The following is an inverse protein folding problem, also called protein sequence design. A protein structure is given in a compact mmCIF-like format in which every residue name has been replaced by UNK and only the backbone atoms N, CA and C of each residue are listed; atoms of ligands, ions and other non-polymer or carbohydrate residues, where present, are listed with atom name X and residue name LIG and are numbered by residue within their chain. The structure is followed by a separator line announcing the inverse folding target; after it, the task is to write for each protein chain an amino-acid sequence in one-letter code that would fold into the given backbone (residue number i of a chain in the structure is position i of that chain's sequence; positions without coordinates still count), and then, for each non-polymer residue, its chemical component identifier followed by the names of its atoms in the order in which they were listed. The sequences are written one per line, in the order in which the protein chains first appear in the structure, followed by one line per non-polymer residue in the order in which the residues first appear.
data_IF_402834802048
#
_entry.id   IF_402834802048
#
_cell.length_a   1.000
_cell.length_b   1.000
_cell.length_c   1.000
_cell.angle_alpha   90.00
_cell.angle_beta   90.00
_cell.angle_gamma   90.00
#
_symmetry.space_group_name_H-M   'P 1'
#
loop_
_entity.id
_entity.type
_entity.pdbx_description
1 polymer ?
#
# COMPACT_ATOMS: atom_id res chain seq x y z
N UNK A 1 10.18 32.51 -2.65
CA UNK A 1 8.34 31.90 -1.71
C UNK A 1 8.96 30.21 -1.29
N UNK A 2 8.30 30.23 -0.40
CA UNK A 2 8.88 29.17 1.08
C UNK A 2 8.70 27.93 0.82
N UNK A 3 8.97 26.92 0.99
CA UNK A 3 8.92 25.18 0.77
C UNK A 3 7.46 25.10 1.58
N UNK A 4 7.57 25.37 2.64
CA UNK A 4 6.35 25.32 3.25
C UNK A 4 4.68 25.75 2.55
N UNK A 5 5.29 26.83 1.85
CA UNK A 5 4.13 27.10 1.17
C UNK A 5 3.44 26.65 0.16
N UNK A 6 4.83 26.21 -0.84
CA UNK A 6 4.32 24.74 -1.94
C UNK A 6 3.58 23.34 -0.88
N UNK A 7 4.18 23.03 -0.07
CA UNK A 7 3.83 22.09 0.61
C UNK A 7 2.46 22.38 1.12
N UNK A 8 1.96 23.23 1.68
CA UNK A 8 0.70 23.57 2.10
C UNK A 8 -0.03 23.60 0.51
N UNK A 9 0.18 23.84 -0.05
CA UNK A 9 -0.99 24.31 -1.44
C UNK A 9 -1.19 22.40 -2.29
N UNK A 10 0.44 21.89 -2.35
CA UNK A 10 0.30 20.87 -3.26
C UNK A 10 0.33 19.44 -2.43
N UNK A 11 0.76 19.33 -1.65
CA UNK A 11 1.62 18.05 -0.69
C UNK A 11 2.84 18.03 -1.23
N UNK A 12 3.19 17.22 -0.14
CA UNK A 12 4.85 16.99 -0.26
C UNK A 12 4.95 15.40 -1.03
N UNK A 13 4.33 15.03 -1.07
CA UNK A 13 4.46 13.76 -2.16
C UNK A 13 4.11 13.95 -3.80
N UNK A 14 2.71 14.69 -3.89
CA UNK A 14 2.71 15.65 -5.16
C UNK A 14 3.86 16.43 -5.87
N UNK A 15 4.54 17.37 -4.81
CA UNK A 15 5.32 18.30 -4.92
C UNK A 15 6.78 17.09 -5.41
N UNK A 16 6.98 16.06 -4.62
CA UNK A 16 8.62 15.49 -5.27
C UNK A 16 8.11 14.51 -6.56
N UNK A 17 7.14 14.29 -6.48
CA UNK A 17 6.36 13.65 -8.10
C UNK A 17 6.75 15.05 -9.14
N UNK A 18 6.06 15.69 -8.55
CA UNK A 18 6.43 16.93 -9.69
C UNK A 18 7.93 17.22 -9.94
N UNK A 19 9.05 16.86 -9.12
CA UNK A 19 10.31 17.68 -9.39
C UNK A 19 10.60 16.45 -10.20
N UNK A 20 10.34 14.83 -9.88
CA UNK A 20 10.99 13.47 -10.39
C UNK A 20 10.41 13.64 -12.08
N UNK A 21 8.88 14.51 -12.61
CA UNK A 21 8.30 14.50 -13.36
C UNK A 21 9.46 15.03 -14.17
N UNK A 22 9.74 16.81 -13.66
CA UNK A 22 10.04 17.92 -14.26
C UNK A 22 11.98 17.40 -14.71
N UNK A 23 12.44 17.03 -13.95
CA UNK A 23 13.82 16.31 -13.94
C UNK A 23 13.77 15.16 -15.23
N UNK A 24 12.55 13.96 -15.53
CA UNK A 24 12.59 13.54 -16.41
C UNK A 24 13.15 12.09 -15.95
N UNK A 25 13.20 11.98 -14.75
CA UNK A 25 14.01 10.77 -14.54
C UNK A 25 12.13 10.13 -14.19
N UNK A 26 11.21 10.23 -13.69
CA UNK A 26 9.58 9.96 -14.21
C UNK A 26 8.74 10.07 -15.37
N UNK A 27 8.06 9.65 -15.99
CA UNK A 27 7.65 10.31 -17.24
C UNK A 27 6.26 11.18 -16.87
N UNK A 28 5.69 10.34 -15.98
CA UNK A 28 4.46 11.02 -15.65
C UNK A 28 3.77 10.84 -14.16
N UNK A 29 3.08 11.32 -13.47
CA UNK A 29 2.60 11.29 -12.22
C UNK A 29 0.79 11.36 -12.27
N UNK A 30 0.38 10.58 -11.34
CA UNK A 30 -1.47 10.96 -11.25
C UNK A 30 -1.77 11.49 -9.99
N UNK A 31 -3.01 11.91 -9.64
CA UNK A 31 -3.49 12.81 -8.76
C UNK A 31 -5.05 11.70 -9.27
N UNK A 32 -5.27 11.30 -7.92
CA UNK A 32 -7.04 10.63 -7.85
C UNK A 32 -7.92 11.70 -6.85
N UNK A 33 -8.61 11.83 -7.46
CA UNK A 33 -9.39 12.97 -6.60
C UNK A 33 -9.98 12.10 -5.21
N UNK A 34 -10.13 10.95 -5.56
CA UNK A 34 -10.28 9.70 -4.05
C UNK A 34 -9.35 9.96 -2.79
N UNK A 35 -8.08 10.14 -3.46
CA UNK A 35 -7.38 10.18 -2.04
C UNK A 35 -7.48 11.28 -1.31
N UNK A 36 -8.05 12.64 -1.61
CA UNK A 36 -8.42 14.07 -1.02
C UNK A 36 -10.14 13.83 -0.40
N UNK A 37 -10.61 12.65 -0.82
CA UNK A 37 -12.38 12.55 -0.17
C UNK A 37 -12.79 13.14 -1.22
N UNK A 38 -12.82 13.42 -2.23
CA UNK A 38 -13.57 13.79 -3.87
C UNK A 38 -13.62 13.11 -5.04
N UNK A 39 -14.25 13.20 -5.87
CA UNK A 39 -14.81 12.57 -6.83
C UNK A 39 -14.17 13.28 -8.27
N UNK A 40 -13.80 14.56 -8.65
CA UNK A 40 -13.24 15.21 -9.73
C UNK A 40 -12.80 15.69 -9.51
N UNK A 41 -12.05 16.31 -10.84
CA UNK A 41 -10.69 16.90 -10.95
C UNK A 41 -11.29 18.50 -10.42
N UNK A 42 -12.43 18.89 -10.82
CA UNK A 42 -13.03 20.04 -10.98
C UNK A 42 -13.33 20.76 -8.86
N UNK A 43 -13.15 19.36 -8.06
CA UNK A 43 -13.88 19.60 -6.64
C UNK A 43 -12.42 20.18 -6.08
N UNK A 44 -12.81 21.27 -4.89
CA UNK A 44 -11.97 21.84 -4.68
C UNK A 44 -10.59 21.92 -3.92
N UNK A 45 -10.36 20.80 -3.19
CA UNK A 45 -9.05 20.30 -2.81
C UNK A 45 -8.22 20.20 -4.14
N UNK A 46 -8.39 19.02 -4.89
CA UNK A 46 -7.59 18.41 -5.91
C UNK A 46 -7.35 19.39 -7.17
N UNK A 47 -8.48 20.70 -7.07
CA UNK A 47 -8.23 21.55 -7.93
C UNK A 47 -7.10 22.93 -7.51
N UNK A 48 -7.45 23.17 -6.23
CA UNK A 48 -6.40 23.61 -5.22
C UNK A 48 -4.68 23.10 -6.19
N UNK A 49 -5.10 21.74 -5.74
CA UNK A 49 -3.07 21.16 -5.72
C UNK A 49 -2.91 20.90 -7.28
N UNK A 50 -4.07 21.06 -8.55
CA UNK A 50 -3.68 21.44 -9.95
C UNK A 50 -3.09 22.49 -10.14
N UNK A 51 -3.78 23.63 -9.28
CA UNK A 51 -3.67 25.08 -9.89
C UNK A 51 -1.83 25.29 -9.29
N UNK A 52 -1.80 24.57 -7.79
CA UNK A 52 -0.50 25.17 -7.46
C UNK A 52 0.83 24.38 -8.62
N UNK A 53 0.39 23.02 -8.76
CA UNK A 53 1.08 22.31 -9.79
C UNK A 53 1.72 23.22 -10.75
N UNK A 54 0.51 23.63 -11.53
CA UNK A 54 0.96 24.59 -12.55
C UNK A 54 1.36 25.95 -12.57
N UNK A 55 1.17 26.06 -11.16
CA UNK A 55 1.93 27.44 -11.19
C UNK A 55 3.44 27.56 -10.74
N UNK A 56 3.99 26.13 -10.26
CA UNK A 56 4.73 26.38 -9.54
C UNK A 56 5.40 25.26 -10.56
N UNK A 57 4.92 24.88 -11.48
CA UNK A 57 6.18 23.95 -13.15
C UNK A 57 4.79 24.02 -14.06
N UNK A 58 4.94 25.05 -14.27
CA UNK A 58 4.29 25.73 -15.41
C UNK A 58 4.45 24.69 -16.88
N UNK A 59 5.77 24.23 -16.91
CA UNK A 59 6.34 23.21 -17.96
C UNK A 59 5.40 21.58 -17.61
N UNK A 60 4.76 21.36 -16.39
CA UNK A 60 4.13 20.45 -16.69
C UNK A 60 2.64 20.58 -16.95
N UNK A 61 1.83 19.47 -17.70
CA UNK A 61 1.33 19.45 -18.21
C UNK A 61 -0.07 18.75 -17.61
N UNK A 62 -1.27 18.71 -17.49
CA UNK A 62 -2.35 17.84 -16.98
C UNK A 62 -3.51 17.23 -18.26
N UNK A 63 -3.56 15.69 -17.99
CA UNK A 63 -4.73 14.72 -18.96
C UNK A 63 -5.46 14.09 -17.77
N UNK A 64 -6.86 14.81 -17.95
CA UNK A 64 -7.66 14.81 -17.18
C UNK A 64 -8.77 13.91 -17.70
N UNK A 65 -9.14 12.61 -17.11
CA UNK A 65 -9.80 11.13 -16.94
C UNK A 65 -10.91 10.94 -16.28
N UNK A 66 -11.35 12.03 -15.57
CA UNK A 66 -12.43 12.03 -14.72
C UNK A 66 -12.15 11.07 -13.33
N UNK A 67 -13.39 10.28 -13.50
CA UNK A 67 -12.81 9.24 -12.00
C UNK A 67 -11.42 8.24 -12.35
N UNK A 68 -10.99 8.59 -13.22
CA UNK A 68 -9.80 7.56 -13.45
C UNK A 68 -8.51 8.44 -13.64
N UNK A 69 -8.43 9.64 -12.69
CA UNK A 69 -7.57 10.25 -12.50
C UNK A 69 -7.64 11.57 -13.20
N UNK A 70 -6.40 11.93 -12.78
CA UNK A 70 -5.68 12.99 -13.83
C UNK A 70 -3.78 13.12 -13.68
N UNK A 71 -3.28 12.37 -15.01
CA UNK A 71 -2.09 12.95 -15.51
C UNK A 71 -1.53 13.96 -15.47
N UNK A 72 -0.32 14.10 -14.75
CA UNK A 72 0.30 15.46 -15.03
C UNK A 72 1.69 14.28 -15.10
N UNK A 73 1.97 15.47 -16.84
CA UNK A 73 3.13 15.13 -17.17
C UNK A 73 3.74 15.94 -18.32
N UNK A 74 5.44 16.03 -18.83
CA UNK A 74 5.79 16.74 -19.71
C UNK A 74 4.98 17.28 -21.12
N UNK A 75 4.47 15.85 -21.70
CA UNK A 75 3.39 15.68 -22.69
C UNK A 75 1.83 15.96 -21.97
N UNK A 76 0.75 16.06 -23.57
CA UNK A 76 -0.40 15.45 -23.17
C UNK A 76 -0.92 13.95 -23.59
N UNK A 77 -1.59 13.38 -22.49
CA UNK A 77 -1.90 12.09 -23.09
C UNK A 77 -3.60 12.18 -23.33
N UNK A 78 -4.08 11.49 -24.39
CA UNK A 78 -5.20 11.38 -24.46
C UNK A 78 -5.83 10.12 -24.21
N UNK A 79 -7.74 10.28 -24.17
CA UNK A 79 -8.51 8.63 -24.21
C UNK A 79 -7.75 7.60 -25.03
N UNK A 80 -6.90 7.63 -25.85
CA UNK A 80 -6.35 6.86 -26.62
C UNK A 80 -4.93 5.92 -25.97
N UNK A 81 -4.43 7.07 -25.32
CA UNK A 81 -3.52 6.74 -24.10
C UNK A 81 -3.28 5.69 -23.52
N UNK A 82 -4.85 6.18 -22.55
CA UNK A 82 -5.21 5.69 -21.18
C UNK A 82 -6.26 4.65 -21.73
N UNK A 83 -6.01 3.54 -22.15
CA UNK A 83 -7.12 2.76 -21.84
C UNK A 83 -7.08 1.29 -21.29
N UNK A 84 -7.74 1.42 -20.04
CA UNK A 84 -7.20 -0.15 -18.96
C UNK A 84 -6.26 -0.26 -18.53
N UNK A 85 -6.35 -0.61 -16.98
CA UNK A 85 -5.26 -0.34 -16.09
C UNK A 85 -3.31 -0.62 -17.05
N UNK A 86 -3.66 -1.80 -17.58
CA UNK A 86 -1.93 -2.24 -18.24
C UNK A 86 -1.43 -0.71 -19.04
N UNK A 87 -2.46 -0.12 -19.44
CA UNK A 87 -1.87 1.32 -20.26
C UNK A 87 -2.08 2.92 -18.88
N UNK A 88 -2.14 2.58 -18.13
CA UNK A 88 -1.90 3.71 -16.59
C UNK A 88 -0.41 3.09 -16.65
N UNK A 89 -0.47 2.11 -15.95
CA UNK A 89 0.98 1.69 -15.58
C UNK A 89 1.92 1.63 -16.41
N UNK A 90 2.17 1.43 -17.92
CA UNK A 90 3.09 2.02 -19.08
C UNK A 90 3.30 3.66 -18.57
N UNK A 91 2.04 4.61 -18.83
CA UNK A 91 2.25 5.92 -18.90
C UNK A 91 3.24 6.29 -17.53
N UNK A 92 2.82 5.81 -16.02
CA UNK A 92 3.59 5.81 -15.00
C UNK A 92 4.74 5.28 -14.93
N UNK A 93 5.37 4.78 -16.05
CA UNK A 93 6.61 4.20 -15.99
C UNK A 93 6.96 2.90 -15.04
N UNK A 94 5.75 2.38 -15.31
CA UNK A 94 5.77 0.83 -14.68
C UNK A 94 6.97 0.20 -15.31
N UNK A 95 7.31 -1.00 -14.57
CA UNK A 95 8.01 -1.94 -15.72
C UNK A 95 7.32 -2.98 -16.76
N UNK A 96 7.51 -3.26 -17.83
CA UNK A 96 6.62 -3.85 -18.89
C UNK A 96 6.10 -5.03 -18.68
N UNK A 97 7.59 -5.58 -17.72
CA UNK A 97 6.83 -7.30 -17.62
C UNK A 97 5.42 -7.06 -16.39
N UNK A 98 5.48 -6.21 -15.15
CA UNK A 98 4.32 -6.15 -14.35
C UNK A 98 2.90 -5.88 -15.19
N UNK A 99 3.05 -4.36 -16.13
CA UNK A 99 1.96 -4.24 -16.40
C UNK A 99 1.48 -5.33 -17.48
N UNK A 100 2.32 -5.98 -18.02
CA UNK A 100 1.99 -6.88 -19.17
C UNK A 100 0.96 -8.50 -17.67
N UNK A 101 1.53 -8.30 -16.68
CA UNK A 101 0.91 -9.29 -16.29
C UNK A 101 -0.15 -8.88 -15.15
N UNK A 102 -0.44 -7.81 -15.22
CA UNK A 102 -1.75 -7.46 -14.10
C UNK A 102 -2.68 -7.54 -14.19
N UNK A 103 -3.19 -7.98 -15.79
CA UNK A 103 -4.68 -8.36 -15.79
C UNK A 103 -5.09 -9.97 -14.66
N UNK A 104 -3.71 -10.81 -15.30
CA UNK A 104 -3.44 -11.81 -14.51
C UNK A 104 -3.46 -11.98 -13.26
N UNK A 105 -2.63 -11.13 -12.65
CA UNK A 105 -2.81 -11.01 -11.09
C UNK A 105 -3.97 -10.49 -10.58
N UNK A 106 -4.73 -9.61 -11.20
CA UNK A 106 -6.08 -9.13 -10.77
C UNK A 106 -7.13 -10.60 -10.53
N UNK A 107 -7.29 -11.67 -12.12
CA UNK A 107 -8.32 -12.43 -12.23
C UNK A 107 -7.55 -13.94 -11.18
N UNK A 108 -6.07 -13.40 -10.12
CA UNK A 108 -5.54 -14.68 -9.20
C UNK A 108 -4.86 -14.30 -8.25
N UNK A 109 -5.82 -12.94 -7.54
CA UNK A 109 -4.92 -12.31 -6.76
C UNK A 109 -5.42 -13.04 -5.36
N UNK A 110 -6.41 -13.79 -5.29
CA UNK A 110 -6.68 -14.94 -3.86
C UNK A 110 -5.95 -16.03 -3.73
N UNK A 111 -5.71 -16.18 -4.85
CA UNK A 111 -4.83 -17.51 -5.22
C UNK A 111 -2.92 -17.84 -5.78
N UNK A 112 -2.25 -16.90 -5.76
CA UNK A 112 -0.94 -16.20 -6.25
C UNK A 112 -0.44 -15.63 -4.99
N UNK A 113 0.48 -15.50 -5.05
CA UNK A 113 1.39 -14.30 -3.91
C UNK A 113 2.18 -13.61 -5.08
N UNK A 114 1.99 -12.71 -4.17
CA UNK A 114 2.63 -11.50 -5.26
C UNK A 114 3.48 -10.53 -4.62
N UNK A 115 4.14 -9.76 -5.21
CA UNK A 115 5.43 -8.87 -4.78
C UNK A 115 5.03 -7.06 -4.86
N UNK A 116 4.71 -6.37 -4.00
CA UNK A 116 4.70 -5.00 -4.18
C UNK A 116 6.57 -4.98 -4.30
N UNK A 117 6.46 -3.90 -5.00
CA UNK A 117 7.29 -3.23 -5.35
C UNK A 117 7.39 -1.82 -4.95
N UNK A 118 7.80 -1.08 -4.03
CA UNK A 118 7.77 0.36 -3.76
C UNK A 118 9.13 0.99 -3.42
N UNK A 119 9.08 1.96 -3.53
CA UNK A 119 10.23 3.38 -3.71
C UNK A 119 9.93 4.24 -2.46
N UNK A 120 10.26 4.51 -1.41
CA UNK A 120 10.21 5.12 -0.02
C UNK A 120 11.44 6.63 -0.08
N UNK A 121 10.99 7.02 0.33
CA UNK A 121 11.61 8.60 0.39
C UNK A 121 11.65 8.73 2.03
N UNK A 122 12.97 8.75 2.90
CA UNK A 122 12.67 9.39 3.95
C UNK A 122 13.66 10.34 4.30
N UNK A 123 13.22 11.02 5.57
CA UNK A 123 13.43 12.47 6.06
C UNK A 123 14.58 12.76 7.38
N UNK A 124 15.28 13.79 7.46
CA UNK A 124 16.48 13.72 7.96
C UNK A 124 15.41 13.94 9.43
N UNK A 125 15.37 13.46 10.62
CA UNK A 125 14.93 13.91 11.89
C UNK A 125 14.74 14.71 12.44
N UNK A 126 15.63 16.29 11.75
CA UNK A 126 15.61 17.26 12.43
C UNK A 126 14.52 17.58 11.67
N UNK A 127 14.43 17.99 10.49
CA UNK A 127 13.22 18.68 10.03
C UNK A 127 11.71 18.00 9.66
N UNK A 128 11.39 16.80 10.24
CA UNK A 128 10.30 16.03 10.55
C UNK A 128 9.90 15.68 11.83
N UNK A 129 8.72 16.33 12.44
CA UNK A 129 9.01 15.89 13.89
C UNK A 129 8.23 13.86 14.01
N UNK A 130 7.58 13.42 12.64
CA UNK A 130 7.15 11.70 12.99
C UNK A 130 7.93 11.56 11.44
N UNK A 131 8.51 10.93 11.06
CA UNK A 131 9.37 10.85 9.68
C UNK A 131 8.57 9.58 8.91
N UNK A 132 7.14 10.20 8.99
CA UNK A 132 6.70 9.03 7.71
C UNK A 132 7.21 8.43 6.59
N UNK A 133 7.61 7.36 6.14
CA UNK A 133 7.95 8.30 5.03
C UNK A 133 7.16 8.02 3.98
N UNK A 134 7.30 8.74 2.94
CA UNK A 134 6.34 9.38 1.49
C UNK A 134 6.60 7.84 0.26
N UNK A 135 5.52 6.94 0.14
CA UNK A 135 6.11 6.16 -0.73
C UNK A 135 5.89 7.64 -2.60
N UNK A 136 6.77 6.97 -2.93
CA UNK A 136 7.08 7.74 -4.03
C UNK A 136 6.25 7.20 -5.40
N UNK A 137 6.44 5.48 -5.42
CA UNK A 137 6.27 4.91 -6.43
C UNK A 137 5.79 3.52 -6.33
N UNK A 138 5.06 2.75 -6.66
CA UNK A 138 4.55 1.24 -5.68
C UNK A 138 3.77 0.95 -7.26
N UNK A 139 4.20 -0.80 -7.19
CA UNK A 139 3.49 -1.47 -8.24
C UNK A 139 3.51 -2.77 -8.16
N UNK A 140 2.62 -3.26 -8.26
CA UNK A 140 2.11 -5.08 -7.57
C UNK A 140 3.43 -5.75 -8.98
N UNK A 141 3.53 -7.02 -8.86
CA UNK A 141 4.12 -7.85 -9.94
C UNK A 141 4.34 -9.44 -9.12
N UNK A 142 4.23 -10.60 -10.28
CA UNK A 142 4.12 -11.79 -10.05
C UNK A 142 5.16 -12.01 -8.68
N UNK A 143 6.23 -11.46 -8.99
CA UNK A 143 6.89 -12.09 -8.11
C UNK A 143 8.40 -10.75 -8.19
N UNK A 144 9.52 -10.75 -7.56
CA UNK A 144 10.52 -10.02 -6.85
C UNK A 144 11.68 -9.37 -8.12
N UNK A 145 11.13 -10.13 -9.18
CA UNK A 145 12.49 -9.90 -10.30
C UNK A 145 12.74 -8.61 -10.50
N UNK A 146 11.28 -7.69 -10.79
CA UNK A 146 12.01 -6.15 -11.00
C UNK A 146 13.01 -5.23 -9.73
N UNK A 147 13.04 -5.50 -8.51
CA UNK A 147 13.72 -5.07 -7.64
C UNK A 147 15.01 -4.94 -7.68
N UNK A 148 15.82 -5.35 -8.70
CA UNK A 148 17.11 -4.86 -8.98
C UNK A 148 17.30 -3.42 -9.78
N UNK A 149 16.17 -3.99 -10.85
CA UNK A 149 15.54 -2.40 -11.55
C UNK A 149 15.51 -1.47 -10.67
N UNK A 150 14.47 -1.49 -9.88
CA UNK A 150 14.19 0.01 -9.00
C UNK A 150 15.03 -0.10 -8.01
N UNK A 151 16.22 -0.80 -7.86
CA UNK A 151 17.15 -0.16 -7.06
C UNK A 151 17.79 0.38 -7.44
N UNK A 152 18.28 0.33 -8.88
CA UNK A 152 18.73 1.25 -9.65
C UNK A 152 18.06 2.64 -9.68
N UNK A 153 16.85 2.25 -9.91
CA UNK A 153 15.66 3.73 -9.74
C UNK A 153 15.85 4.43 -8.93
N UNK A 154 16.10 3.87 -7.84
CA UNK A 154 16.23 4.42 -6.36
C UNK A 154 17.13 5.74 -6.09
N UNK A 155 18.04 5.09 -6.81
CA UNK A 155 19.46 5.82 -6.65
C UNK A 155 19.23 7.24 -7.47
N UNK A 156 18.94 7.10 -8.78
CA UNK A 156 18.70 7.95 -10.13
C UNK A 156 17.76 9.35 -9.67
N UNK A 157 16.73 8.59 -8.30
CA UNK A 157 15.39 9.36 -7.29
C UNK A 157 16.29 10.44 -6.77
N UNK A 158 17.46 9.80 -5.52
CA UNK A 158 18.27 10.23 -4.96
C UNK A 158 18.79 11.11 -5.44
N UNK A 159 20.01 11.02 -6.25
CA UNK A 159 20.55 12.15 -6.92
C UNK A 159 20.01 13.62 -7.19
N UNK A 160 18.40 12.53 -8.13
CA UNK A 160 17.59 14.11 -8.70
C UNK A 160 17.26 14.84 -7.29
N UNK A 161 16.49 14.53 -6.43
CA UNK A 161 16.12 15.01 -5.29
C UNK A 161 16.99 15.58 -4.10
N UNK A 162 17.96 15.20 -4.32
CA UNK A 162 18.90 15.60 -3.32
C UNK A 162 19.66 16.76 -3.02
N UNK A 163 19.80 16.83 -4.82
CA UNK A 163 20.32 18.12 -5.55
C UNK A 163 19.41 19.24 -6.26
N UNK A 164 17.74 18.77 -5.50
CA UNK A 164 16.85 19.53 -5.77
C UNK A 164 17.19 21.42 -4.31
N UNK A 165 16.70 22.51 -4.62
CA UNK A 165 16.91 23.43 -4.06
C UNK A 165 16.26 23.46 -3.16
N UNK A 166 14.62 23.07 -3.11
CA UNK A 166 13.64 22.73 -2.13
C UNK A 166 13.46 21.95 -1.37
N UNK A 167 13.87 20.53 -1.98
CA UNK A 167 13.61 19.66 -0.86
C UNK A 167 14.33 18.54 -0.58
N UNK A 168 15.80 18.95 -1.34
CA UNK A 168 17.39 18.15 -0.99
C UNK A 168 17.72 18.31 0.55
N UNK A 169 17.56 19.31 1.00
CA UNK A 169 17.72 19.58 2.42
C UNK A 169 17.54 18.49 2.99
N UNK A 170 16.48 18.29 3.29
CA UNK A 170 14.82 17.50 4.20
C UNK A 170 15.58 16.04 3.99
N UNK A 171 15.94 15.41 2.90
CA UNK A 171 15.61 14.04 2.52
C UNK A 171 17.20 13.52 3.03
N UNK A 172 16.81 12.57 3.57
CA UNK A 172 17.96 11.26 3.86
C UNK A 172 18.31 10.13 3.24
N UNK A 173 17.00 9.49 3.02
CA UNK A 173 17.67 8.38 1.61
C UNK A 173 16.88 8.16 1.11
N UNK A 174 16.65 7.10 -0.08
CA UNK A 174 15.16 6.92 -1.04
C UNK A 174 15.76 5.13 -1.13
N UNK A 175 14.69 4.21 -0.63
CA UNK A 175 14.98 2.72 -0.68
C UNK A 175 13.98 2.20 -1.36
N UNK A 176 14.38 1.39 -2.19
CA UNK A 176 13.60 0.06 -2.93
C UNK A 176 13.33 -0.76 -2.26
N UNK A 177 12.28 -1.15 -1.60
CA UNK A 177 12.14 -2.20 -0.87
C UNK A 177 11.04 -3.36 -1.84
N UNK A 178 10.70 -4.45 -0.93
CA UNK A 178 9.69 -5.53 -1.88
C UNK A 178 8.68 -6.01 -0.68
N UNK A 179 7.42 -6.22 -0.75
CA UNK A 179 7.03 -6.59 0.13
C UNK A 179 6.16 -8.15 -0.69
N UNK A 180 6.35 -9.21 -0.10
CA UNK A 180 5.51 -10.06 -0.42
C UNK A 180 3.89 -10.57 0.25
N UNK A 181 3.09 -10.90 -0.84
CA UNK A 181 1.83 -10.43 -0.29
C UNK A 181 1.44 -11.87 -0.17
N UNK A 182 1.14 -12.11 0.42
CA UNK A 182 0.56 -13.92 0.35
C UNK A 182 -1.21 -13.88 1.24
N UNK A 183 -2.13 -14.21 -0.18
CA UNK A 183 -3.55 -13.63 0.05
C UNK A 183 -3.89 -15.01 1.21
N UNK A 184 -4.41 -14.13 1.91
CA UNK A 184 -5.36 -14.91 3.22
C UNK A 184 -5.93 -16.27 2.65
N UNK A 185 -6.34 -16.33 1.63
CA UNK A 185 -7.20 -17.68 0.78
C UNK A 185 -5.99 -18.85 0.80
N UNK A 186 -4.49 -18.67 0.12
CA UNK A 186 -3.40 -19.38 0.24
C UNK A 186 -3.21 -19.88 1.86
N UNK A 187 -3.31 -19.39 2.17
CA UNK A 187 -3.11 -18.83 4.31
C UNK A 187 -4.30 -19.96 4.58
N UNK A 188 -5.24 -20.09 4.33
CA UNK A 188 -6.38 -20.80 4.75
C UNK A 188 -6.14 -22.14 4.01
N UNK A 189 -5.75 -22.52 3.08
CA UNK A 189 -5.30 -23.78 2.49
C UNK A 189 -4.35 -24.50 2.81
N UNK A 190 -3.56 -23.87 3.18
CA UNK A 190 -2.04 -24.28 3.68
C UNK A 190 -2.40 -24.98 5.21
N UNK A 191 -3.40 -23.58 6.08
CA UNK A 191 -3.37 -24.31 7.19
C UNK A 191 -4.45 -25.56 7.26
N UNK A 192 -4.91 -25.72 6.74
CA UNK A 192 -6.28 -27.00 6.10
C UNK A 192 -5.61 -28.17 5.94
N UNK A 193 -4.20 -27.80 5.04
CA UNK A 193 -3.32 -28.96 4.39
C UNK A 193 -2.45 -29.64 5.52
N UNK A 194 -1.80 -30.69 5.27
CA UNK A 194 -0.42 -31.14 6.36
C UNK A 194 0.52 -30.53 5.45
N UNK A 195 1.10 -29.73 5.15
CA UNK A 195 2.26 -28.70 4.63
C UNK A 195 2.79 -28.34 6.44
N UNK A 196 3.94 -27.88 6.17
CA UNK A 196 4.64 -27.14 7.18
C UNK A 196 3.91 -25.96 6.85
N UNK A 197 4.19 -25.03 8.31
CA UNK A 197 4.03 -23.88 8.14
C UNK A 197 5.31 -22.55 8.32
N UNK A 198 5.57 -22.15 7.68
CA UNK A 198 7.07 -21.56 7.71
C UNK A 198 6.63 -19.94 8.80
N UNK A 199 7.33 -19.29 9.10
CA UNK A 199 7.49 -18.16 9.47
C UNK A 199 6.82 -16.92 9.22
N UNK A 200 6.63 -16.98 7.83
CA UNK A 200 6.09 -15.90 6.86
C UNK A 200 4.98 -16.12 6.52
N UNK A 201 3.86 -17.57 6.75
CA UNK A 201 2.61 -17.52 7.37
C UNK A 201 2.20 -17.44 8.10
N UNK A 202 2.97 -17.42 9.09
CA UNK A 202 3.04 -17.66 10.61
C UNK A 202 2.72 -16.18 11.06
N UNK A 203 3.55 -14.96 10.03
CA UNK A 203 3.46 -13.63 10.12
C UNK A 203 2.18 -13.38 9.80
N UNK A 204 1.67 -13.13 8.80
CA UNK A 204 0.61 -13.14 7.67
C UNK A 204 -0.84 -13.73 8.64
N UNK A 205 -1.00 -14.08 9.29
CA UNK A 205 -2.06 -15.37 10.29
C UNK A 205 -2.18 -13.77 11.22
N UNK A 206 -1.20 -13.57 11.95
CA UNK A 206 -0.96 -12.28 12.97
C UNK A 206 -1.27 -10.97 12.17
N UNK A 207 -0.88 -10.33 10.84
CA UNK A 207 -1.37 -9.85 9.92
C UNK A 207 -3.08 -9.73 10.15
N UNK A 208 -3.20 -10.85 9.48
CA UNK A 208 -5.42 -10.72 9.37
C UNK A 208 -5.86 -10.88 10.53
N UNK A 209 -5.10 -11.51 12.11
CA UNK A 209 -5.75 -11.44 13.39
C UNK A 209 -5.77 -10.12 13.97
N UNK A 210 -4.61 -9.30 13.48
CA UNK A 210 -4.07 -7.65 13.87
C UNK A 210 -5.48 -6.97 13.28
N UNK A 211 -5.89 -6.77 11.81
CA UNK A 211 -6.65 -6.84 10.91
C UNK A 211 -7.97 -6.61 11.30
N UNK A 212 -8.24 -7.73 11.80
CA UNK A 212 -9.62 -8.54 12.78
C UNK A 212 -10.07 -7.13 13.73
N UNK A 213 -9.39 -6.74 14.24
CA UNK A 213 -9.53 -5.82 15.73
C UNK A 213 -8.90 -6.60 16.74
N UNK A 214 -8.55 -8.09 16.94
CA UNK A 214 -7.86 -8.84 17.59
C UNK A 214 -6.19 -7.68 18.40
N UNK A 215 -5.82 -7.89 19.56
CA UNK A 215 -4.85 -7.61 20.47
C UNK A 215 -3.64 -8.33 20.28
N UNK A 216 -2.23 -7.71 20.77
CA UNK A 216 -1.07 -8.50 20.96
C UNK A 216 -0.93 -9.67 21.74
N UNK A 217 -2.59 -9.86 22.05
CA UNK A 217 -2.65 -11.01 23.18
C UNK A 217 -3.06 -12.31 22.56
N UNK A 218 -3.93 -12.22 21.68
CA UNK A 218 -4.17 -13.78 20.31
C UNK A 218 -3.20 -13.72 19.12
N UNK A 219 -2.78 -12.08 18.64
CA UNK A 219 -1.84 -12.46 17.74
C UNK A 219 -0.28 -12.97 18.37
N UNK A 220 0.03 -12.74 19.79
CA UNK A 220 1.47 -13.51 20.00
C UNK A 220 0.87 -14.75 20.90
N UNK A 221 -0.49 -15.47 20.51
CA UNK A 221 -0.62 -16.52 21.16
C UNK A 221 -0.20 -17.36 20.59
N UNK A 222 0.29 -18.64 21.72
CA UNK A 222 1.17 -19.80 20.58
C UNK A 222 -0.29 -21.02 20.25
N UNK A 223 -0.79 -20.75 19.12
CA UNK A 223 -1.33 -21.53 18.56
C UNK A 223 -0.62 -23.10 18.34
N UNK A 224 -1.16 -24.21 18.87
CA UNK A 224 -0.87 -25.46 17.96
C UNK A 224 -1.44 -25.79 16.75
N UNK A 225 -0.59 -25.90 15.91
CA UNK A 225 -0.58 -26.40 14.30
C UNK A 225 -0.71 -27.26 14.33
N UNK A 226 -0.54 -28.51 15.34
CA UNK A 226 -0.80 -29.85 14.80
C UNK A 226 -2.40 -30.01 15.71
N UNK A 227 -3.13 -29.51 16.57
CA UNK A 227 -4.32 -29.13 17.37
C UNK A 227 -5.23 -29.06 16.11
N UNK A 228 -6.10 -29.61 15.76
CA UNK A 228 -7.03 -30.12 14.89
C UNK A 228 -8.34 -28.60 15.14
N UNK A 229 -8.54 -28.13 16.55
CA UNK A 229 -9.48 -27.43 17.31
C UNK A 229 -8.66 -26.41 17.51
N UNK A 230 -7.34 -25.69 17.42
CA UNK A 230 -6.51 -24.66 17.28
C UNK A 230 -6.77 -24.02 15.76
N UNK A 231 -6.30 -25.15 14.65
CA UNK A 231 -6.35 -24.83 13.03
C UNK A 231 -7.96 -24.89 12.81
N UNK A 232 -8.91 -25.09 13.20
CA UNK A 232 -10.32 -24.76 12.92
C UNK A 232 -11.00 -23.65 13.15
N UNK A 233 -10.20 -22.91 14.68
CA UNK A 233 -10.30 -21.51 15.08
C UNK A 233 -9.87 -20.45 14.10
N UNK A 234 -8.91 -21.13 14.44
CA UNK A 234 -7.64 -20.42 12.91
C UNK A 234 -8.40 -19.80 11.59
N UNK A 235 -8.42 -21.27 10.79
CA UNK A 235 -9.65 -20.94 9.78
C UNK A 235 -10.89 -20.35 9.18
N UNK A 236 -11.63 -20.29 11.08
CA UNK A 236 -12.67 -19.45 10.87
C UNK A 236 -12.62 -18.41 10.53
N UNK A 237 -11.47 -18.12 11.80
CA UNK A 237 -11.12 -16.24 11.92
C UNK A 237 -10.85 -15.39 9.98
N UNK A 238 -9.93 -16.44 9.40
CA UNK A 238 -9.29 -16.62 8.37
C UNK A 238 -10.40 -16.24 7.42
N UNK A 239 -11.24 -17.10 7.54
CA UNK A 239 -12.58 -17.25 6.34
C UNK A 239 -13.55 -15.85 6.87
N UNK A 240 -13.98 -15.73 7.92
CA UNK A 240 -14.17 -14.83 8.38
C UNK A 240 -13.40 -13.48 7.71
N UNK A 241 -12.40 -13.00 7.65
CA UNK A 241 -11.48 -12.12 7.29
C UNK A 241 -12.02 -11.93 5.76
N UNK A 242 -11.85 -13.45 5.04
CA UNK A 242 -12.12 -13.12 3.39
C UNK A 242 -13.26 -12.78 2.77
N UNK A 243 -14.11 -13.00 4.33
CA UNK A 243 -15.36 -12.80 3.41
C UNK A 243 -16.47 -11.64 4.50
N UNK A 244 -15.54 -10.73 4.82
CA UNK A 244 -16.13 -10.17 5.58
C UNK A 244 -17.37 -9.06 5.03
N UNK A 245 -18.68 -9.00 5.54
CA UNK A 245 -19.76 -8.32 4.71
C UNK A 245 -19.62 -7.00 4.50
N UNK A 246 -19.16 -6.62 5.61
CA UNK A 246 -18.78 -5.21 5.78
C UNK A 246 -17.74 -4.55 4.59
N UNK A 247 -16.86 -5.35 4.20
CA UNK A 247 -15.75 -4.44 3.11
C UNK A 247 -16.18 -4.00 2.24
N UNK A 248 -17.49 -4.01 1.44
CA UNK A 248 -17.71 -2.92 0.61
C UNK A 248 -18.24 -1.59 0.75
N UNK A 249 -18.25 -1.34 2.47
CA UNK A 249 -18.78 0.31 3.01
C UNK A 249 -17.30 0.72 3.42
N UNK A 250 -15.87 0.03 3.04
CA UNK A 250 -14.62 0.87 3.40
C UNK A 250 -14.55 1.83 2.30
N UNK A 251 -14.03 3.15 2.85
CA UNK A 251 -13.53 3.57 4.05
C UNK A 251 -14.94 4.27 4.60
N UNK A 252 -16.07 4.25 4.71
CA UNK A 252 -16.66 4.60 6.03
C UNK A 252 -16.74 4.00 6.98
N UNK A 253 -15.81 2.75 7.42
CA UNK A 253 -15.57 2.45 8.26
C UNK A 253 -14.28 3.55 8.68
N UNK A 254 -13.76 4.19 8.66
CA UNK A 254 -13.10 5.76 9.23
C UNK A 254 -13.64 5.95 10.65
N UNK A 255 -14.86 4.59 11.33
CA UNK A 255 -15.05 5.17 12.53
C UNK A 255 -13.87 4.49 13.34
N UNK A 256 -13.32 5.59 14.40
CA UNK A 256 -12.39 5.80 15.21
C UNK A 256 -13.58 4.26 16.27
N UNK A 257 -12.29 3.28 16.29
CA UNK A 257 -13.20 1.82 17.02
C UNK A 257 -13.82 2.13 17.89
N UNK A 258 -15.36 2.17 18.29
CA UNK A 258 -16.30 3.01 18.84
C UNK A 258 -16.08 1.78 20.31
N UNK A 259 -15.68 3.24 21.63
CA UNK A 259 -15.25 1.92 22.35
C UNK A 259 -16.12 0.67 22.64
N UNK A 260 -17.17 0.90 22.36
CA UNK A 260 -18.09 -0.48 22.56
C UNK A 260 -17.90 -1.51 21.21
N UNK A 261 -17.25 -1.35 20.49
CA UNK A 261 -17.05 -2.37 19.24
C UNK A 261 -15.26 -3.19 19.99
N UNK A 262 -14.58 -2.34 20.30
CA UNK A 262 -13.01 -2.71 21.09
C UNK A 262 -13.67 -3.61 22.34
N UNK A 263 -14.74 -2.87 23.45
CA UNK A 263 -15.30 -3.91 24.13
C UNK A 263 -15.43 -5.19 24.11
N UNK A 264 -16.56 -5.10 22.40
CA UNK A 264 -16.79 -6.59 21.78
C UNK A 264 -15.87 -7.66 21.50
N UNK A 265 -14.54 -6.77 21.29
CA UNK A 265 -13.67 -7.96 20.41
C UNK A 265 -12.58 -8.24 21.46
N UNK A 266 -12.59 -7.28 22.46
CA UNK A 266 -11.44 -7.75 23.77
C UNK A 266 -12.41 -8.97 24.60
N UNK A 267 -13.90 -8.80 24.65
CA UNK A 267 -14.04 -9.84 25.19
C UNK A 267 -14.20 -11.29 24.79
N UNK A 268 -14.33 -11.56 22.63
CA UNK A 268 -14.51 -12.32 21.89
C UNK A 268 -13.13 -12.87 22.35
N UNK A 269 -12.24 -12.12 22.59
CA UNK A 269 -10.62 -12.37 22.68
C UNK A 269 -10.26 -13.20 23.58
N UNK A 270 -10.95 -12.61 24.75
CA UNK A 270 -10.73 -13.50 26.01
C UNK A 270 -11.35 -14.88 26.22
N UNK A 271 -12.65 -15.08 25.47
CA UNK A 271 -13.19 -15.92 25.60
C UNK A 271 -12.75 -17.13 24.24
N UNK A 272 -12.17 -16.86 23.52
CA UNK A 272 -11.25 -17.33 22.14
C UNK A 272 -10.03 -18.21 22.91
N UNK A 273 -8.96 -17.19 24.03
CA UNK A 273 -7.85 -17.93 24.25
C UNK A 273 -8.39 -18.56 25.51
N UNK A 274 -9.39 -18.34 26.46
CA UNK A 274 -10.01 -19.30 26.96
C UNK A 274 -10.50 -20.91 26.49
N UNK A 275 -10.86 -20.80 25.17
CA UNK A 275 -11.36 -22.26 24.74
C UNK A 275 -10.36 -22.69 24.04
N UNK A 276 -9.28 -22.10 23.42
CA UNK A 276 -7.86 -23.04 22.69
C UNK A 276 -6.93 -22.98 24.25
N UNK A 277 -7.28 -22.91 25.31
CA UNK A 277 -6.26 -23.60 26.47
C UNK A 277 -6.77 -24.27 26.51
N UNK A 278 -8.15 -24.40 26.47
CA UNK A 278 -9.18 -25.96 27.00
C UNK A 278 -8.84 -27.00 25.96
N UNK A 279 -7.99 -26.63 25.18
CA UNK A 279 -7.73 -27.46 23.71
C UNK A 279 -6.53 -28.16 23.73
N UNK A 280 -5.28 -27.42 24.38
CA UNK A 280 -3.97 -27.74 24.50
C UNK A 280 -4.04 -28.89 24.69
N UNK A 281 -2.92 -29.65 23.73
CA UNK A 281 -2.52 -31.00 23.66
C UNK A 281 -1.17 -30.86 24.70
N UNK A 282 -0.93 -31.63 25.79
CA UNK A 282 0.75 -31.69 26.12
C UNK A 282 1.41 -31.68 24.81
N UNK A 283 2.44 -31.04 25.26
CA UNK A 283 4.01 -31.21 23.81
C UNK A 283 4.79 -32.68 24.20
N UNK A 284 4.68 -33.42 22.94
CA UNK A 284 4.84 -34.57 23.07
C UNK A 284 6.39 -34.24 22.61
N UNK A 285 7.43 -34.77 23.61
CA UNK A 285 8.73 -34.53 23.65
C UNK A 285 9.56 -35.43 22.38
#
# INVERSE_FOLDING_TARGET
MSLEEQIEVIGLAELTNCILVTKGVREAMMIFPSDYSERLSRDPKTNAILKGILKYYPELKHSDFDLNGIVISKKEYTSKDIYGDDSVGRVLGYPSSCTADYKSILASRDTMEISTIQVNMYFKKQYLRIPIPIQIFSYVCKDASTLPLMKEYSIQIQEALTTDPFIGFIIDRIEADVIVNIPPRMILDKLLSTDALDESFLDEVKNILYNIGFSDALQEYKFQYNNTGHIGIVASLITFYIHNPMTPFQPLEQFTVEKEVHKIFCKWELELIRILDCMKIPNVL
#
